data_IF_105677455491
#
_entry.id   IF_105677455491
#
_cell.length_a   1.000
_cell.length_b   1.000
_cell.length_c   1.000
_cell.angle_alpha   90.00
_cell.angle_beta   90.00
_cell.angle_gamma   90.00
#
_symmetry.space_group_name_H-M   'P 1'
#
loop_
_entity.id
_entity.type
_entity.pdbx_description
1 polymer ?
#
# COMPACT_ATOMS: atom_id res chain seq x y z
N UNK A 1 -3.58 22.88 -9.62
CA UNK A 1 -2.74 21.79 -9.65
C UNK A 1 -1.41 22.25 -8.89
N UNK A 2 -1.28 22.17 -7.88
CA UNK A 2 0.11 22.41 -6.95
C UNK A 2 0.81 21.16 -7.64
N UNK A 3 2.21 21.10 -8.48
CA UNK A 3 2.93 20.25 -8.56
C UNK A 3 4.42 20.30 -7.80
N UNK A 4 3.45 19.82 -6.65
CA UNK A 4 4.96 19.48 -5.40
C UNK A 4 5.88 18.66 -6.42
N UNK A 5 7.57 19.46 -6.56
CA UNK A 5 8.88 18.84 -7.09
C UNK A 5 8.59 17.70 -5.89
N UNK A 6 8.65 16.80 -5.74
CA UNK A 6 9.14 15.71 -4.76
C UNK A 6 10.41 15.24 -5.18
N UNK A 7 11.30 15.75 -4.56
CA UNK A 7 12.67 15.30 -4.32
C UNK A 7 12.77 14.05 -3.56
N UNK A 8 12.62 12.61 -4.13
CA UNK A 8 12.52 11.69 -3.70
C UNK A 8 13.98 11.15 -2.86
N UNK A 9 15.26 11.77 -3.53
CA UNK A 9 16.29 11.55 -2.28
C UNK A 9 16.82 11.88 -1.03
N UNK A 10 15.51 13.09 -0.52
CA UNK A 10 15.89 13.05 1.07
C UNK A 10 14.49 13.41 1.59
N UNK A 11 13.26 12.38 1.32
CA UNK A 11 12.38 12.27 1.44
C UNK A 11 12.55 11.24 3.05
N UNK A 12 12.09 11.53 4.46
CA UNK A 12 12.36 10.72 5.67
C UNK A 12 10.73 9.75 5.25
N UNK A 13 10.82 8.12 6.32
CA UNK A 13 9.82 7.89 6.45
C UNK A 13 8.83 8.96 6.66
N UNK A 14 8.75 9.41 7.57
CA UNK A 14 7.45 10.44 8.11
C UNK A 14 6.73 11.21 6.71
N UNK A 15 7.81 11.71 5.65
CA UNK A 15 7.33 12.57 4.70
C UNK A 15 6.37 11.73 3.69
N UNK A 16 6.91 9.86 3.33
CA UNK A 16 5.93 9.30 2.89
C UNK A 16 5.04 8.87 3.51
N UNK A 17 4.60 8.69 5.02
CA UNK A 17 3.37 8.56 5.56
C UNK A 17 2.66 9.76 5.42
N UNK A 18 2.89 10.89 5.16
CA UNK A 18 2.13 12.01 4.88
C UNK A 18 2.08 12.36 3.37
N UNK A 19 2.59 11.78 2.64
CA UNK A 19 2.50 12.06 1.51
C UNK A 19 1.52 10.95 0.80
N UNK A 20 1.10 10.18 1.72
CA UNK A 20 -0.25 9.13 1.45
C UNK A 20 -0.94 9.15 2.36
N UNK A 21 -1.46 10.24 3.11
CA UNK A 21 -2.14 10.80 3.43
C UNK A 21 -2.30 12.16 2.86
N UNK A 22 -1.59 12.76 2.29
CA UNK A 22 -2.63 14.10 1.60
C UNK A 22 -3.16 13.79 -0.14
N UNK A 23 -2.38 12.17 0.06
CA UNK A 23 -2.44 11.59 -1.33
C UNK A 23 -2.90 10.13 -1.40
N UNK A 24 -4.30 10.06 -1.49
CA UNK A 24 -4.69 8.61 -1.11
C UNK A 24 -4.96 7.57 -2.69
N UNK A 25 -4.32 7.93 -3.48
CA UNK A 25 -4.45 7.65 -5.12
C UNK A 25 -3.05 7.52 -5.05
N UNK A 26 -2.00 7.66 -4.06
CA UNK A 26 -0.45 7.14 -3.98
C UNK A 26 -0.24 5.64 -3.86
N UNK A 27 -1.33 5.22 -2.93
CA UNK A 27 -1.54 3.94 -2.04
C UNK A 27 -1.50 2.78 -3.63
N UNK A 28 -1.67 1.69 -4.06
CA UNK A 28 -1.28 0.86 -4.99
C UNK A 28 -2.78 0.16 -4.57
N UNK A 29 -3.50 -0.26 -5.57
CA UNK A 29 -4.76 -0.69 -5.43
C UNK A 29 -4.62 -1.90 -6.45
N UNK A 30 -5.48 -2.85 -5.97
CA UNK A 30 -6.19 -3.53 -4.65
C UNK A 30 -5.72 -3.43 -3.39
N UNK A 31 -6.47 -3.29 -2.18
CA UNK A 31 -5.66 -3.65 -0.60
C UNK A 31 -6.61 -4.48 0.10
N UNK A 32 -6.18 -5.36 -0.02
CA UNK A 32 -7.08 -6.56 1.02
C UNK A 32 -6.07 -6.20 2.53
N UNK A 33 -7.40 -6.02 3.46
CA UNK A 33 -6.89 -6.38 4.83
C UNK A 33 -7.67 -7.67 5.36
N UNK A 34 -6.57 -8.60 5.95
CA UNK A 34 -7.54 -9.62 6.47
C UNK A 34 -6.66 -9.97 7.91
N UNK A 35 -7.80 -10.52 8.56
CA UNK A 35 -7.87 -10.63 9.92
C UNK A 35 -6.93 -9.82 10.78
N UNK A 36 -6.68 -8.29 10.76
CA UNK A 36 -6.19 -7.85 10.75
C UNK A 36 -4.60 -6.95 11.30
N UNK A 37 -3.93 -8.44 10.80
CA UNK A 37 -2.62 -8.73 11.01
C UNK A 37 -1.92 -8.58 9.32
N UNK A 38 -2.77 -9.01 8.55
CA UNK A 38 -2.04 -8.90 7.05
C UNK A 38 -2.68 -8.05 6.17
N UNK A 39 -1.50 -7.23 5.40
CA UNK A 39 -2.00 -6.47 4.29
C UNK A 39 -1.57 -6.63 3.09
N UNK A 40 -2.17 -7.19 2.17
CA UNK A 40 -1.87 -7.26 0.97
C UNK A 40 -2.08 -6.03 -0.10
N UNK A 41 -1.03 -5.64 -0.98
CA UNK A 41 -1.69 -4.55 -1.92
C UNK A 41 -0.74 -4.95 -2.88
N UNK A 42 -1.89 -3.96 -4.26
CA UNK A 42 -1.94 -4.88 -5.43
C UNK A 42 -2.07 -6.30 -5.61
N UNK A 43 -2.60 -6.54 -7.30
CA UNK A 43 -3.04 -7.71 -7.76
C UNK A 43 -1.53 -8.64 -8.15
N UNK A 44 -0.24 -8.51 -7.01
CA UNK A 44 0.63 -9.33 -7.66
C UNK A 44 0.31 -10.91 -7.30
N UNK A 45 0.99 -11.58 -8.16
CA UNK A 45 0.69 -13.15 -8.29
C UNK A 45 0.87 -13.34 -6.66
N UNK A 46 2.06 -13.38 -6.13
CA UNK A 46 2.33 -13.62 -4.87
C UNK A 46 1.77 -13.08 -3.68
N UNK A 47 0.89 -11.75 -3.61
CA UNK A 47 0.34 -10.89 -2.81
C UNK A 47 -1.26 -12.41 -2.72
N UNK A 48 -1.82 -12.37 -4.36
CA UNK A 48 -3.25 -13.36 -4.77
C UNK A 48 -3.08 -14.64 -4.23
N UNK A 49 -1.87 -15.27 -4.52
CA UNK A 49 -1.73 -16.80 -3.58
C UNK A 49 -1.85 -16.72 -1.91
N UNK A 50 -0.76 -15.70 -1.55
CA UNK A 50 -1.02 -15.85 -0.26
C UNK A 50 -2.27 -15.34 0.27
N UNK A 51 -3.18 -14.49 -0.27
CA UNK A 51 -4.80 -14.36 0.25
C UNK A 51 -5.26 -15.25 0.01
N UNK A 52 -5.28 -16.62 -1.17
CA UNK A 52 -5.92 -17.03 -0.79
C UNK A 52 -5.60 -18.13 -0.13
N UNK A 53 -4.39 -18.74 0.38
CA UNK A 53 -3.73 -19.42 0.83
C UNK A 53 -4.54 -19.28 2.56
N UNK A 54 -4.33 -18.13 2.77
CA UNK A 54 -5.11 -17.04 4.27
C UNK A 54 -6.69 -17.66 4.08
N UNK A 55 -7.39 -17.44 3.02
CA UNK A 55 -8.53 -17.44 2.65
C UNK A 55 -8.74 -19.11 3.10
N UNK A 56 -8.50 -19.90 2.41
CA UNK A 56 -8.87 -21.44 2.64
C UNK A 56 -8.29 -22.06 4.10
N UNK A 57 -8.27 -21.08 4.88
CA UNK A 57 -7.64 -21.46 6.28
C UNK A 57 -8.70 -21.89 7.20
N UNK A 58 -9.81 -20.71 6.51
CA UNK A 58 -11.19 -21.17 6.78
C UNK A 58 -11.59 -22.33 7.07
#
# INVERSE_FOLDING_TARGET
>A
MRIRKINYNELKEKDYLNLIVDHYSYLKRPVLLYNNNKVYVGNSESNIKSAEIELSKI
#
